data_IF_073714581545
#
_entry.id   IF_073714581545
#
_cell.length_a   1.000
_cell.length_b   1.000
_cell.length_c   1.000
_cell.angle_alpha   90.00
_cell.angle_beta   90.00
_cell.angle_gamma   90.00
#
_symmetry.space_group_name_H-M   'P 1'
#
loop_
_entity.id
_entity.type
_entity.pdbx_description
1 polymer ?
#
# COMPACT_ATOMS: atom_id res chain seq x y z
N UNK A 1 19.94 0.11 16.45
CA UNK A 1 19.04 -1.09 16.00
C UNK A 1 19.27 -1.64 14.91
N UNK A 2 20.40 -2.48 14.37
CA UNK A 2 19.94 -3.37 13.36
C UNK A 2 18.46 -4.26 12.77
N UNK A 3 18.36 -4.15 12.03
CA UNK A 3 17.24 -5.22 11.45
C UNK A 3 17.69 -6.50 12.12
N UNK A 4 16.72 -7.51 13.07
CA UNK A 4 17.13 -8.89 13.28
C UNK A 4 17.94 -9.44 11.91
N UNK A 5 18.65 -10.10 11.59
CA UNK A 5 19.12 -10.78 10.66
C UNK A 5 18.09 -12.36 10.02
N UNK A 6 16.95 -12.72 10.68
CA UNK A 6 16.05 -13.78 10.71
C UNK A 6 14.72 -12.89 10.61
N UNK A 7 14.62 -11.64 10.22
CA UNK A 7 13.23 -10.47 10.24
C UNK A 7 13.04 -11.14 8.71
N UNK A 8 12.01 -11.38 8.73
CA UNK A 8 10.83 -11.47 7.41
C UNK A 8 10.35 -10.94 7.46
N UNK A 9 9.97 -9.92 6.11
CA UNK A 9 8.57 -9.12 6.00
C UNK A 9 7.20 -9.96 6.05
N UNK A 10 6.42 -9.84 7.06
CA UNK A 10 5.36 -10.63 6.57
C UNK A 10 4.44 -9.43 5.24
N UNK A 11 4.16 -10.19 4.49
CA UNK A 11 3.43 -9.22 3.39
C UNK A 11 2.23 -9.33 3.57
N UNK A 12 1.36 -9.90 4.86
CA UNK A 12 0.05 -9.43 5.04
C UNK A 12 0.15 -8.42 6.02
N UNK A 13 1.33 -7.54 6.66
CA UNK A 13 1.43 -6.80 7.57
C UNK A 13 1.87 -5.31 6.88
N UNK A 14 1.45 -5.29 5.70
CA UNK A 14 2.19 -3.87 4.93
C UNK A 14 0.96 -2.97 4.47
N UNK A 15 1.39 -2.03 5.05
CA UNK A 15 0.72 -0.51 4.45
C UNK A 15 1.29 0.46 3.77
N UNK A 16 0.38 0.74 2.64
CA UNK A 16 0.61 2.22 1.61
C UNK A 16 0.00 3.23 2.38
N UNK A 17 0.67 4.24 3.16
CA UNK A 17 0.32 5.41 3.45
C UNK A 17 0.09 6.67 2.56
N UNK A 18 -0.37 7.25 1.88
CA UNK A 18 -0.37 8.72 1.46
C UNK A 18 -0.44 9.98 2.03
N UNK A 19 0.30 10.51 2.50
CA UNK A 19 0.25 12.14 3.20
C UNK A 19 0.31 13.38 2.25
N UNK A 20 -0.85 13.56 2.03
CA UNK A 20 -0.44 15.41 0.86
C UNK A 20 0.18 16.41 1.15
N UNK A 21 0.89 16.87 0.83
CA UNK A 21 1.43 18.21 1.43
C UNK A 21 0.62 18.93 2.04
N UNK A 22 -0.82 18.99 2.15
CA UNK A 22 -1.65 19.52 2.49
C UNK A 22 -2.83 18.51 2.61
N UNK A 23 -3.00 17.74 3.99
CA UNK A 23 -4.51 17.08 4.47
C UNK A 23 -3.73 16.03 5.91
N UNK A 24 -4.44 15.04 5.35
CA UNK A 24 -4.31 13.76 6.85
C UNK A 24 -3.82 12.64 5.87
N UNK A 25 -2.93 12.15 6.55
CA UNK A 25 -2.25 10.73 5.93
C UNK A 25 -3.89 9.81 5.56
N UNK A 26 -3.50 9.04 4.66
CA UNK A 26 -4.81 8.18 3.98
C UNK A 26 -3.82 6.90 4.02
N UNK A 27 -4.45 5.69 4.32
CA UNK A 27 -4.35 4.68 4.23
C UNK A 27 -4.80 3.95 2.56
N UNK A 28 -3.99 3.87 1.65
CA UNK A 28 -4.63 3.07 0.58
C UNK A 28 -4.90 1.51 0.80
N UNK A 29 -6.04 0.99 0.23
CA UNK A 29 -6.38 -0.18 0.74
C UNK A 29 -5.54 -0.95 -0.47
N UNK A 30 -5.22 -2.06 0.27
CA UNK A 30 -4.54 -3.58 -0.31
C UNK A 30 -5.50 -4.53 -1.20
N UNK A 31 -5.18 -3.86 -2.66
CA UNK A 31 -5.77 -5.08 -3.37
C UNK A 31 -5.22 -6.53 -3.41
N UNK A 32 -6.03 -7.44 -4.78
CA UNK A 32 -5.91 -8.75 -5.12
C UNK A 32 -5.13 -8.98 -6.00
N UNK A 33 -4.72 -7.67 -6.80
CA UNK A 33 -4.43 -7.43 -8.24
C UNK A 33 -4.38 -6.21 -9.52
N UNK A 34 -3.72 -6.48 -10.02
CA UNK A 34 -4.33 -5.23 -11.08
C UNK A 34 -5.39 -5.46 -11.60
N UNK A 35 -6.20 -6.40 -12.03
CA UNK A 35 -7.46 -6.49 -12.41
C UNK A 35 -8.76 -6.45 -11.50
N UNK A 36 -8.05 -6.21 -10.08
CA UNK A 36 -9.37 -5.74 -8.86
C UNK A 36 -9.69 -3.66 -8.83
N UNK A 37 -8.70 -2.98 -9.68
CA UNK A 37 -8.54 -1.72 -9.86
C UNK A 37 -9.47 -1.01 -10.07
N UNK A 38 -10.55 -1.77 -11.41
CA UNK A 38 -11.74 -1.41 -11.81
C UNK A 38 -12.84 -1.55 -10.99
N UNK A 39 -12.78 -2.74 -10.04
CA UNK A 39 -13.99 -2.86 -9.35
C UNK A 39 -13.75 -1.78 -7.79
N UNK A 40 -12.65 -1.10 -7.66
CA UNK A 40 -12.39 -0.17 -6.58
C UNK A 40 -12.05 1.28 -7.16
N UNK A 41 -13.26 2.11 -7.93
CA UNK A 41 -12.66 3.51 -8.02
C UNK A 41 -12.24 4.48 -7.25
N UNK A 42 -11.94 4.17 -5.72
CA UNK A 42 -11.43 4.79 -5.03
C UNK A 42 -9.79 4.37 -4.84
N UNK A 43 -9.39 3.58 -5.34
CA UNK A 43 -8.30 2.93 -6.12
C UNK A 43 -7.63 2.02 -4.97
N UNK A 44 -6.25 1.88 -5.19
CA UNK A 44 -5.84 0.75 -4.12
C UNK A 44 -4.01 0.59 -4.42
N UNK A 45 -3.59 -0.85 -4.09
CA UNK A 45 -2.16 -1.01 -4.44
C UNK A 45 -2.54 -2.55 -4.31
N UNK A 46 -1.47 -3.42 -4.99
CA UNK A 46 -1.29 -4.34 -5.06
C UNK A 46 0.33 -5.23 -5.53
N UNK A 47 0.35 -6.22 -4.91
CA UNK A 47 1.91 -7.09 -5.19
C UNK A 47 1.74 -7.20 -6.81
N UNK A 48 2.87 -7.23 -7.37
CA UNK A 48 3.22 -7.75 -8.70
C UNK A 48 3.13 -9.05 -8.63
N UNK A 49 3.22 -9.80 -7.97
CA UNK A 49 2.60 -11.12 -7.73
C UNK A 49 2.68 -11.10 -6.46
N UNK A 50 1.15 -11.74 -6.02
CA UNK A 50 0.81 -12.49 -4.61
C UNK A 50 1.39 -13.24 -3.92
N UNK A 51 2.31 -14.25 -5.03
CA UNK A 51 2.76 -15.62 -4.42
C UNK A 51 4.04 -15.19 -3.99
N UNK A 52 4.95 -14.60 -4.29
CA UNK A 52 6.56 -14.31 -4.49
C UNK A 52 6.14 -12.67 -4.54
N UNK A 53 6.45 -11.93 -3.69
CA UNK A 53 5.95 -10.23 -4.11
C UNK A 53 7.17 -9.87 -4.07
N UNK A 54 7.69 -8.93 -5.23
CA UNK A 54 9.16 -8.09 -5.11
C UNK A 54 8.80 -6.84 -5.78
N UNK A 55 7.55 -6.44 -5.47
CA UNK A 55 7.41 -4.98 -5.90
C UNK A 55 6.21 -4.40 -5.21
N UNK A 56 5.68 -3.12 -4.91
CA UNK A 56 3.93 -2.83 -4.45
C UNK A 56 4.22 -1.91 -6.02
N UNK A 57 2.71 -2.09 -6.62
CA UNK A 57 2.12 -1.70 -8.03
C UNK A 57 0.87 -0.58 -6.93
N UNK A 58 0.63 0.21 -7.61
CA UNK A 58 -0.40 1.18 -7.37
C UNK A 58 -1.59 1.28 -8.57
N UNK A 59 -2.88 1.27 -8.14
CA UNK A 59 -3.76 0.87 -9.27
C UNK A 59 -3.53 2.78 -10.14
N UNK A 60 -3.94 2.65 -11.50
CA UNK A 60 -3.78 4.07 -12.39
C UNK A 60 -3.75 5.17 -11.84
N UNK A 61 -5.52 4.95 -11.42
CA UNK A 61 -6.12 6.02 -10.14
C UNK A 61 -5.76 6.64 -8.98
N UNK A 62 -4.95 5.83 -8.77
CA UNK A 62 -4.27 5.86 -6.98
C UNK A 62 -2.79 6.56 -7.80
N UNK A 63 -2.44 6.31 -8.20
CA UNK A 63 -1.15 7.24 -9.45
C UNK A 63 -0.92 8.35 -9.43
N UNK A 64 -2.58 8.57 -10.21
CA UNK A 64 -2.94 9.74 -10.54
C UNK A 64 -3.37 10.80 -9.38
N UNK A 65 -3.41 10.73 -8.24
CA UNK A 65 -3.57 11.07 -6.83
C UNK A 65 -2.51 11.83 -6.09
N UNK A 66 -1.22 10.55 -6.47
CA UNK A 66 0.12 11.01 -6.03
C UNK A 66 0.40 12.22 -6.75
N UNK A 67 0.43 13.44 -6.16
CA UNK A 67 1.36 14.63 -5.80
C UNK A 67 2.50 14.97 -4.91
N UNK A 68 2.53 16.31 -4.76
CA UNK A 68 3.60 16.49 -3.68
C UNK A 68 3.01 15.81 -2.17
N UNK A 69 3.70 15.55 -1.43
CA UNK A 69 3.47 14.69 -0.50
C UNK A 69 4.48 13.74 -0.23
N UNK A 70 4.13 12.66 1.34
CA UNK A 70 4.97 11.63 1.24
C UNK A 70 4.31 10.40 0.95
N UNK A 71 4.75 9.19 0.10
CA UNK A 71 4.51 7.57 0.85
C UNK A 71 5.11 7.26 1.33
N UNK A 72 4.20 6.44 2.50
CA UNK A 72 4.89 5.54 3.14
C UNK A 72 4.97 4.43 2.88
N UNK A 73 5.98 3.22 3.13
CA UNK A 73 5.59 1.66 2.94
C UNK A 73 5.37 1.60 4.80
N UNK A 74 4.78 0.93 5.43
CA UNK A 74 5.13 0.35 6.87
C UNK A 74 4.91 -1.18 7.18
N UNK A 75 5.93 -1.63 7.68
CA UNK A 75 5.88 -3.08 7.53
C UNK A 75 5.78 -3.21 9.10
N UNK A 76 5.42 -4.44 9.55
CA UNK A 76 5.13 -5.47 10.67
C UNK A 76 3.61 -4.53 11.16
N UNK A 77 2.65 -4.10 10.51
CA UNK A 77 1.72 -2.79 11.13
C UNK A 77 0.52 -3.67 10.04
N UNK A 78 -0.90 -4.30 10.77
CA UNK A 78 -1.77 -4.77 10.56
C UNK A 78 -2.35 -3.35 9.55
N UNK A 79 -2.73 -3.90 8.46
CA UNK A 79 -3.47 -3.03 7.40
C UNK A 79 -5.10 -2.35 8.37
N UNK A 80 -5.38 -1.24 8.14
CA UNK A 80 -6.56 -0.99 9.21
C UNK A 80 -7.86 -0.93 7.65
N UNK A 81 -8.30 -2.28 7.87
CA UNK A 81 -9.10 -2.48 7.03
C UNK A 81 -10.70 -2.24 7.59
N UNK A 82 -11.29 -1.23 6.81
CA UNK A 82 -12.33 -0.40 7.69
C UNK A 82 -12.86 0.55 8.26
N UNK A 83 -11.62 1.09 8.38
CA UNK A 83 -12.18 3.11 8.12
C UNK A 83 -12.52 4.01 7.58
N UNK A 84 -13.62 3.62 6.91
CA UNK A 84 -14.53 4.87 6.83
C UNK A 84 -15.95 4.19 7.26
#
# INVERSE_FOLDING_TARGET
MSPDPDLRVDFDEVQVVYTPASGEPEEIPRLESSGACDRNPNGGWFYDNPADPRSIQVCPCTCERFGAGRVEIRLGCEPRLGLR
#
